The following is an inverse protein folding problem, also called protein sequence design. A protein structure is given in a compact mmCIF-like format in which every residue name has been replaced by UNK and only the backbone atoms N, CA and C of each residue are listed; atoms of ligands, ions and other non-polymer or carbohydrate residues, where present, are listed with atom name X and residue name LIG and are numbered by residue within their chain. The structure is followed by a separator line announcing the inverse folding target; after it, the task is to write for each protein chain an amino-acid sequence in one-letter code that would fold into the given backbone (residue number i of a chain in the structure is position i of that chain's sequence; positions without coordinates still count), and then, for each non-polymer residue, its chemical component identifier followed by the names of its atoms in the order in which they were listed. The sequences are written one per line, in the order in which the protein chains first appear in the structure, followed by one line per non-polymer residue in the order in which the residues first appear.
data_IF_688550294934
#
_entry.id   IF_688550294934
#
_cell.length_a   1.000
_cell.length_b   1.000
_cell.length_c   1.000
_cell.angle_alpha   90.00
_cell.angle_beta   90.00
_cell.angle_gamma   90.00
#
_symmetry.space_group_name_H-M   'P 1'
#
loop_
_entity.id
_entity.type
_entity.pdbx_description
1 polymer ?
#
# COMPACT_ATOMS: atom_id res chain seq x y z
N UNK A 1 -23.27 25.41 -19.84
CA UNK A 1 -23.03 25.91 -18.59
C UNK A 1 -21.38 25.18 -18.42
N UNK A 2 -20.52 25.78 -19.15
CA UNK A 2 -19.12 24.58 -19.16
C UNK A 2 -17.95 25.31 -17.58
N UNK A 3 -18.06 24.54 -16.83
CA UNK A 3 -17.05 24.67 -15.45
C UNK A 3 -15.94 24.05 -15.99
N UNK A 4 -14.87 24.55 -17.08
CA UNK A 4 -13.33 24.85 -17.12
C UNK A 4 -12.92 24.67 -15.52
N UNK A 5 -12.33 23.76 -15.39
CA UNK A 5 -11.14 24.49 -14.01
C UNK A 5 -10.52 24.97 -14.75
N UNK A 6 -9.40 25.22 -14.00
CA UNK A 6 -7.90 26.31 -14.53
C UNK A 6 -7.15 25.22 -15.32
N UNK A 7 -6.65 25.24 -16.46
CA UNK A 7 -5.91 24.38 -16.83
C UNK A 7 -4.53 25.15 -16.94
N UNK A 8 -4.24 24.11 -15.81
CA UNK A 8 -3.08 24.83 -15.54
C UNK A 8 -1.41 24.63 -16.08
N UNK A 9 -0.68 25.65 -17.22
CA UNK A 9 -0.07 25.83 -18.35
C UNK A 9 1.41 25.13 -17.27
N UNK A 10 1.98 24.13 -17.65
CA UNK A 10 3.13 23.75 -16.94
C UNK A 10 4.03 24.31 -17.90
N UNK A 11 4.82 25.91 -17.15
CA UNK A 11 5.36 26.93 -18.02
C UNK A 11 7.26 26.36 -16.97
N UNK A 12 8.17 26.83 -17.43
CA UNK A 12 9.55 26.31 -17.50
C UNK A 12 9.91 26.66 -16.15
N UNK A 13 9.19 27.42 -15.65
CA UNK A 13 9.51 28.36 -14.80
C UNK A 13 8.64 28.75 -13.68
N UNK A 14 8.51 27.82 -12.54
CA UNK A 14 7.58 27.62 -11.16
C UNK A 14 8.44 27.64 -10.37
N UNK A 15 8.54 29.18 -10.09
CA UNK A 15 9.44 28.86 -8.54
C UNK A 15 8.63 28.18 -7.11
N UNK A 16 9.74 27.13 -6.29
CA UNK A 16 9.34 27.19 -5.35
C UNK A 16 9.09 28.41 -4.53
N UNK A 17 7.51 28.17 -3.95
CA UNK A 17 7.24 29.61 -3.57
C UNK A 17 7.78 28.76 -1.50
N UNK A 18 8.00 29.95 -1.35
CA UNK A 18 8.63 29.34 0.44
C UNK A 18 7.21 29.07 1.04
N UNK A 19 6.93 27.75 1.58
CA UNK A 19 5.65 27.52 2.31
C UNK A 19 6.03 27.13 3.53
N UNK A 20 5.67 27.58 4.75
CA UNK A 20 5.93 27.49 6.19
C UNK A 20 4.42 26.48 6.26
N UNK A 21 4.88 25.15 6.49
CA UNK A 21 3.68 24.46 7.60
C UNK A 21 3.29 24.55 8.57
N UNK A 22 1.86 24.65 9.31
CA UNK A 22 1.67 24.61 10.47
C UNK A 22 2.18 23.96 11.83
N UNK A 23 2.53 22.94 10.75
CA UNK A 23 3.55 21.49 11.58
C UNK A 23 3.80 20.70 10.97
N UNK A 24 5.04 20.32 11.22
CA UNK A 24 5.29 18.67 10.95
C UNK A 24 4.70 17.64 10.74
N UNK A 25 3.73 17.58 11.39
CA UNK A 25 2.36 16.43 11.11
C UNK A 25 1.85 17.22 10.33
N UNK A 26 0.78 18.22 9.88
CA UNK A 26 0.34 18.56 9.05
C UNK A 26 0.62 18.36 7.66
N UNK A 27 2.61 18.76 8.05
CA UNK A 27 2.98 18.86 6.64
C UNK A 27 2.76 16.89 5.97
N UNK A 28 3.07 16.07 7.17
CA UNK A 28 3.49 14.79 6.57
C UNK A 28 1.83 14.29 5.76
N UNK A 29 0.84 14.60 6.09
CA UNK A 29 -0.33 14.04 6.04
C UNK A 29 -0.42 15.09 4.59
N UNK A 30 -0.66 15.82 4.33
CA UNK A 30 -0.19 16.52 3.20
C UNK A 30 0.54 16.04 1.90
N UNK A 31 1.85 15.96 2.35
CA UNK A 31 2.58 15.04 1.27
C UNK A 31 2.17 13.51 1.15
N UNK A 32 1.49 12.68 2.35
CA UNK A 32 0.49 11.49 1.99
C UNK A 32 -0.39 11.54 1.20
N UNK A 33 -1.61 12.33 1.56
CA UNK A 33 -2.94 12.79 0.23
C UNK A 33 -2.24 13.27 -0.65
N UNK A 34 -1.18 13.91 -1.04
CA UNK A 34 -0.70 13.99 -2.33
C UNK A 34 -0.21 13.13 -3.30
N UNK A 35 0.57 12.33 -2.45
CA UNK A 35 1.42 10.96 -2.66
C UNK A 35 0.42 10.32 -3.22
N UNK A 36 -0.61 9.70 -2.45
CA UNK A 36 -1.82 8.79 -2.32
C UNK A 36 -3.12 9.25 -3.48
N UNK A 37 -3.02 10.44 -4.00
CA UNK A 37 -4.08 10.65 -5.04
C UNK A 37 -3.24 10.44 -6.43
N UNK A 38 -1.73 10.31 -6.33
CA UNK A 38 -0.95 9.78 -7.84
C UNK A 38 -1.32 8.43 -7.72
N UNK A 39 -0.86 7.48 -6.61
CA UNK A 39 -0.84 5.79 -6.96
C UNK A 39 -1.93 5.19 -7.35
N UNK A 40 -3.57 6.04 -7.53
CA UNK A 40 -3.97 4.87 -8.27
C UNK A 40 -4.32 5.60 -9.79
N UNK A 41 -4.37 6.80 -9.81
CA UNK A 41 -4.35 7.17 -11.35
C UNK A 41 -3.37 6.58 -12.56
N UNK A 42 -2.47 5.82 -12.15
CA UNK A 42 -1.53 4.99 -13.15
C UNK A 42 -1.24 3.38 -13.15
N UNK A 43 -1.67 2.70 -12.00
CA UNK A 43 -1.21 1.47 -11.98
C UNK A 43 -2.96 0.61 -12.00
N UNK A 44 -3.82 1.16 -12.86
CA UNK A 44 -5.06 0.45 -13.11
C UNK A 44 -4.73 -0.58 -14.46
N UNK A 45 -5.89 -0.64 -14.80
CA UNK A 45 -6.45 -1.85 -16.28
C UNK A 45 -5.61 -0.48 -17.43
N UNK A 46 -5.95 0.33 -17.66
CA UNK A 46 -5.66 1.63 -18.66
C UNK A 46 -6.99 0.95 -19.60
N UNK A 47 -6.84 2.79 -20.52
CA UNK A 47 -7.90 3.04 -21.08
C UNK A 47 -8.10 1.73 -22.12
N UNK A 48 -7.01 1.08 -22.78
CA UNK A 48 -7.16 0.04 -23.79
C UNK A 48 -7.84 -1.04 -23.45
N UNK A 49 -7.44 -1.90 -21.61
CA UNK A 49 -8.39 -2.48 -20.84
C UNK A 49 -9.38 -2.50 -21.20
N UNK A 50 -10.22 -1.34 -20.28
CA UNK A 50 -11.47 -0.82 -20.39
C UNK A 50 -12.18 -0.82 -21.32
N UNK A 51 -11.31 -0.11 -22.40
CA UNK A 51 -12.15 -0.03 -24.03
C UNK A 51 -12.64 -1.41 -24.76
N UNK A 52 -11.22 -2.46 -24.08
CA UNK A 52 -12.32 -3.98 -25.07
C UNK A 52 -12.69 -4.95 -23.58
N UNK A 53 -12.60 -4.67 -22.72
CA UNK A 53 -13.94 -5.39 -21.74
C UNK A 53 -15.49 -4.47 -21.97
N UNK A 54 -15.43 -3.36 -22.59
CA UNK A 54 -16.66 -2.91 -22.85
C UNK A 54 -17.65 -3.42 -24.43
N UNK A 55 -16.73 -3.46 -24.95
CA UNK A 55 -16.82 -4.15 -26.45
C UNK A 55 -17.19 -5.50 -26.17
N UNK A 56 -16.31 -6.23 -25.01
CA UNK A 56 -16.98 -7.76 -24.65
C UNK A 56 -18.17 -7.97 -24.12
N UNK A 57 -18.49 -7.23 -23.61
CA UNK A 57 -20.04 -6.73 -22.68
C UNK A 57 -19.54 -7.62 -21.38
N UNK A 58 -17.95 -7.30 -20.84
CA UNK A 58 -17.43 -7.59 -19.67
C UNK A 58 -17.44 -6.24 -18.56
N UNK A 59 -18.23 -6.40 -17.51
CA UNK A 59 -18.60 -5.92 -16.44
C UNK A 59 -17.23 -5.33 -15.34
N UNK A 60 -16.27 -4.21 -15.22
CA UNK A 60 -15.47 -3.95 -14.50
C UNK A 60 -15.80 -4.52 -12.74
N UNK A 61 -14.67 -5.34 -12.37
CA UNK A 61 -14.90 -5.46 -10.80
C UNK A 61 -14.87 -4.61 -10.14
N UNK A 62 -16.02 -4.73 -9.45
CA UNK A 62 -16.31 -4.03 -7.67
C UNK A 62 -14.53 -4.67 -7.01
N UNK A 63 -13.79 -3.81 -6.85
CA UNK A 63 -12.22 -3.70 -6.05
C UNK A 63 -12.57 -3.74 -4.53
N UNK A 64 -13.45 -2.71 -4.26
CA UNK A 64 -13.69 -2.57 -3.07
C UNK A 64 -14.48 -3.78 -2.16
N UNK A 65 -15.59 -4.57 -3.09
CA UNK A 65 -16.76 -5.76 -2.38
C UNK A 65 -15.20 -7.33 -2.77
N UNK A 66 -14.15 -7.09 -3.63
CA UNK A 66 -13.41 -7.82 -3.88
C UNK A 66 -12.19 -8.07 -2.77
N UNK A 67 -11.54 -6.86 -2.09
CA UNK A 67 -10.82 -6.86 -1.04
C UNK A 67 -11.31 -7.35 -0.05
N UNK A 68 -12.45 -6.70 0.22
CA UNK A 68 -13.39 -7.23 1.45
C UNK A 68 -13.63 -8.66 1.38
N UNK A 69 -13.86 -9.40 0.68
CA UNK A 69 -14.26 -10.74 0.63
C UNK A 69 -12.71 -11.66 0.96
N UNK A 70 -11.77 -10.86 0.36
CA UNK A 70 -10.44 -11.67 0.21
C UNK A 70 -9.90 -11.98 1.94
N UNK A 71 -10.52 -10.46 2.44
CA UNK A 71 -9.47 -10.58 3.81
C UNK A 71 -10.64 -11.27 4.78
N UNK A 72 -11.89 -11.13 4.81
CA UNK A 72 -13.19 -12.41 5.26
C UNK A 72 -12.53 -13.61 5.14
N UNK A 73 -12.08 -14.20 3.72
CA UNK A 73 -11.81 -15.68 3.37
C UNK A 73 -10.39 -15.56 4.24
N UNK A 74 -9.87 -14.73 4.48
CA UNK A 74 -8.55 -15.31 5.29
C UNK A 74 -8.84 -15.27 6.74
N UNK A 75 -9.79 -14.40 7.17
CA UNK A 75 -10.08 -14.34 8.44
C UNK A 75 -10.47 -16.27 8.88
N UNK A 76 -11.77 -16.12 8.05
CA UNK A 76 -12.02 -17.10 8.42
C UNK A 76 -11.57 -18.67 8.10
N UNK A 77 -10.09 -18.59 7.32
CA UNK A 77 -9.51 -19.47 7.39
C UNK A 77 -8.79 -19.53 8.52
N UNK A 78 -8.42 -18.57 9.29
CA UNK A 78 -7.39 -18.43 10.74
C UNK A 78 -8.41 -18.95 11.44
N UNK A 79 -9.76 -18.46 11.42
CA UNK A 79 -10.42 -19.52 12.69
C UNK A 79 -10.79 -20.46 12.74
N UNK A 80 -11.06 -21.04 11.74
CA UNK A 80 -11.11 -22.72 11.33
C UNK A 80 -10.31 -23.24 11.73
N UNK A 81 -8.68 -22.83 11.81
CA UNK A 81 -7.31 -22.97 12.18
C UNK A 81 -7.33 -22.84 13.60
N UNK A 82 -7.63 -21.70 14.45
CA UNK A 82 -7.86 -22.02 15.72
C UNK A 82 -6.40 -20.85 15.97
N UNK A 83 -5.99 -20.23 14.72
CA UNK A 83 -5.01 -18.87 14.79
C UNK A 83 -5.28 -18.07 15.07
N UNK A 84 -4.13 -17.15 16.03
CA UNK A 84 -4.61 -15.67 16.16
C UNK A 84 -4.38 -14.62 15.01
N UNK A 85 -3.66 -14.72 14.32
CA UNK A 85 -3.23 -14.20 12.94
C UNK A 85 -2.99 -14.98 11.47
N UNK A 86 -1.55 -14.20 10.87
CA UNK A 86 -0.73 -14.64 10.17
C UNK A 86 0.00 -13.69 9.86
N UNK A 87 1.22 -13.86 9.76
CA UNK A 87 2.23 -12.84 9.24
C UNK A 87 2.94 -13.17 7.59
N UNK A 88 2.64 -12.34 6.79
CA UNK A 88 2.88 -12.42 5.52
C UNK A 88 4.01 -11.71 4.84
N UNK A 89 4.56 -12.52 4.32
CA UNK A 89 5.79 -11.82 3.74
C UNK A 89 6.12 -12.15 2.04
N UNK A 90 5.62 -13.01 1.41
CA UNK A 90 5.45 -13.23 0.16
C UNK A 90 4.41 -12.09 -0.28
N UNK A 91 5.46 -11.38 -1.75
CA UNK A 91 4.06 -10.58 -1.83
C UNK A 91 3.03 -10.57 -3.07
N UNK A 92 2.59 -11.86 -3.04
CA UNK A 92 1.68 -12.39 -3.99
C UNK A 92 0.22 -12.48 -2.39
N UNK A 93 1.19 -12.92 -1.03
CA UNK A 93 0.33 -13.46 -0.53
C UNK A 93 -0.08 -11.94 -0.07
N UNK A 94 0.32 -10.85 0.35
CA UNK A 94 0.19 -9.05 0.70
C UNK A 94 -0.52 -8.76 0.24
N UNK A 95 -0.30 -9.15 -1.63
CA UNK A 95 -1.32 -8.60 -2.62
C UNK A 95 -3.07 -9.38 -2.39
N UNK A 96 -2.74 -10.54 -2.39
CA UNK A 96 -4.33 -10.98 -2.02
C UNK A 96 -5.21 -10.05 -0.56
N UNK A 97 -4.11 -10.40 0.41
CA UNK A 97 -4.93 -9.46 1.41
C UNK A 97 -5.00 -8.35 1.35
N UNK A 98 -3.95 -7.23 1.01
CA UNK A 98 -4.50 -5.77 0.94
C UNK A 98 -4.57 -5.30 -0.86
N UNK A 99 -4.39 -5.93 -1.69
CA UNK A 99 -4.62 -5.07 -3.33
C UNK A 99 -3.33 -4.36 -3.44
N UNK A 100 -2.68 -3.80 -2.63
CA UNK A 100 -1.88 -3.05 -2.32
C UNK A 100 -0.40 -3.59 -3.23
N UNK A 101 0.19 -2.81 -3.61
CA UNK A 101 1.55 -2.73 -4.45
C UNK A 101 2.67 -1.93 -4.28
N UNK A 102 3.91 -2.53 -4.06
CA UNK A 102 4.95 -1.90 -3.65
C UNK A 102 6.20 -2.62 -3.88
N UNK A 103 7.26 -2.32 -5.05
CA UNK A 103 8.17 -3.10 -5.55
C UNK A 103 8.03 -4.32 -5.56
N UNK A 104 7.14 -5.02 -6.45
CA UNK A 104 6.56 -6.57 -5.88
C UNK A 104 7.97 -7.59 -6.67
N UNK A 105 8.91 -7.23 -7.92
CA UNK A 105 9.77 -7.99 -7.92
C UNK A 105 10.89 -8.00 -6.75
N UNK A 106 11.00 -6.64 -6.25
CA UNK A 106 11.91 -6.43 -5.04
C UNK A 106 11.77 -7.10 -4.24
N UNK A 107 10.75 -6.85 -3.71
CA UNK A 107 10.29 -7.49 -2.37
C UNK A 107 10.30 -9.22 -2.44
N UNK A 108 9.65 -9.57 -3.58
CA UNK A 108 10.05 -11.27 -4.04
C UNK A 108 10.93 -11.91 -3.37
N UNK A 109 12.39 -10.98 -3.35
CA UNK A 109 13.29 -11.77 -2.72
C UNK A 109 14.35 -10.69 -1.46
N UNK A 110 13.84 -9.84 -0.41
CA UNK A 110 14.15 -8.43 -0.06
C UNK A 110 13.16 -8.31 0.85
N UNK A 111 12.54 -8.81 1.96
CA UNK A 111 11.95 -8.66 2.81
C UNK A 111 11.80 -7.49 3.88
N UNK A 112 10.99 -6.16 2.83
CA UNK A 112 11.42 -5.46 3.28
C UNK A 112 9.73 -5.11 3.42
N UNK A 113 8.86 -5.71 2.93
CA UNK A 113 7.56 -5.58 3.41
C UNK A 113 7.06 -6.61 4.52
N UNK A 114 6.42 -6.76 5.05
CA UNK A 114 4.81 -7.86 5.40
C UNK A 114 3.80 -7.28 5.75
N UNK A 115 2.71 -8.15 6.06
CA UNK A 115 1.79 -7.86 6.97
C UNK A 115 1.48 -9.03 7.65
N UNK A 116 0.97 -7.98 9.00
CA UNK A 116 -0.15 -9.03 9.57
C UNK A 116 -1.61 -8.84 9.90
N UNK A 117 -1.98 -9.80 9.74
CA UNK A 117 -3.34 -10.04 9.68
C UNK A 117 -4.12 -10.74 10.98
N UNK A 118 -4.63 -10.10 11.93
CA UNK A 118 -5.10 -10.66 13.20
C UNK A 118 -6.45 -11.04 12.48
N UNK A 119 -6.64 -12.36 12.89
CA UNK A 119 -7.93 -13.54 13.58
C UNK A 119 -9.09 -12.46 13.38
N UNK A 120 -8.90 -12.10 14.52
CA UNK A 120 -10.27 -10.77 14.89
C UNK A 120 -9.41 -9.53 15.34
N UNK A 121 -9.82 -8.53 14.52
CA UNK A 121 -8.96 -7.18 14.82
C UNK A 121 -7.56 -6.61 13.51
N UNK A 122 -6.46 -5.99 13.69
CA UNK A 122 -6.60 -5.01 12.59
C UNK A 122 -5.69 -5.75 11.35
N UNK A 123 -5.51 -5.38 10.05
CA UNK A 123 -4.40 -5.82 9.32
C UNK A 123 -3.43 -4.58 9.52
N UNK A 124 -2.13 -4.92 9.80
CA UNK A 124 -1.27 -3.80 9.90
C UNK A 124 -0.18 -4.44 8.64
N UNK A 125 -0.02 -3.42 7.89
CA UNK A 125 1.33 -3.44 6.91
C UNK A 125 2.58 -2.75 7.39
N UNK A 126 3.13 -3.63 7.52
CA UNK A 126 4.57 -2.68 7.76
C UNK A 126 5.39 -3.00 5.92
N UNK A 127 5.49 -1.33 5.28
CA UNK A 127 5.72 -1.10 4.33
C UNK A 127 7.36 -0.05 4.59
N UNK A 128 8.10 -0.05 3.20
CA UNK A 128 8.85 0.89 2.92
C UNK A 128 8.90 2.28 3.32
N UNK A 129 10.16 2.66 3.71
CA UNK A 129 10.21 3.96 4.74
C UNK A 129 9.29 4.82 3.59
N UNK A 130 9.23 6.00 3.95
CA UNK A 130 7.99 7.42 2.60
C UNK A 130 7.06 6.51 1.89
N UNK A 131 6.36 4.76 2.16
CA UNK A 131 6.08 4.62 0.88
C UNK A 131 4.34 3.97 1.51
N UNK A 132 4.50 5.27 2.95
CA UNK A 132 2.89 4.16 3.55
C UNK A 132 1.57 4.26 3.00
N UNK A 133 1.51 5.74 1.58
CA UNK A 133 0.68 5.88 0.70
C UNK A 133 -0.01 4.71 -0.47
N UNK A 134 1.09 3.89 -0.47
CA UNK A 134 0.78 2.95 -1.23
C UNK A 134 -0.41 1.66 -0.95
N UNK A 135 -1.38 2.13 0.28
CA UNK A 135 -2.33 1.41 0.80
C UNK A 135 -3.25 2.44 0.84
N UNK A 136 -3.37 3.23 1.01
CA UNK A 136 -4.27 4.03 1.37
C UNK A 136 -5.41 3.88 0.39
N UNK A 137 -5.57 3.05 -0.82
CA UNK A 137 -6.97 3.02 -1.68
C UNK A 137 -7.37 1.58 -1.45
N UNK A 138 -6.54 0.64 -0.42
CA UNK A 138 -7.11 -0.27 -0.37
C UNK A 138 -8.64 -0.77 0.64
N UNK A 139 -8.93 -0.12 1.24
CA UNK A 139 -9.43 0.22 2.69
C UNK A 139 -9.70 -1.17 3.21
N UNK A 140 -8.96 -1.65 3.58
CA UNK A 140 -8.55 -2.99 4.68
C UNK A 140 -7.66 -3.15 5.26
N UNK A 141 -6.29 -1.78 4.86
CA UNK A 141 -5.69 -1.65 5.50
C UNK A 141 -5.68 -0.40 6.90
N UNK A 142 -5.46 -1.05 8.39
CA UNK A 142 -6.19 -0.49 9.43
C UNK A 142 -5.01 0.26 9.68
N UNK A 143 -3.84 0.24 9.73
CA UNK A 143 -2.36 0.71 10.32
C UNK A 143 -0.90 0.33 9.56
N UNK A 144 -0.49 1.09 8.67
CA UNK A 144 0.89 1.00 7.93
C UNK A 144 1.73 1.37 9.19
N UNK A 145 3.14 0.61 9.45
CA UNK A 145 4.24 0.79 10.30
C UNK A 145 5.43 0.24 9.14
N UNK A 146 6.37 1.17 9.55
CA UNK A 146 7.92 1.13 8.88
C UNK A 146 8.31 -0.72 9.06
N UNK A 147 8.70 -1.08 8.06
CA UNK A 147 9.33 -2.40 7.80
C UNK A 147 10.41 -2.39 8.55
N UNK A 148 11.15 -3.35 9.39
CA UNK A 148 12.54 -4.10 9.84
C UNK A 148 12.79 -4.72 8.45
N UNK A 149 14.10 -4.65 8.06
CA UNK A 149 14.51 -5.10 6.77
C UNK A 149 15.63 -5.94 7.95
N UNK A 150 15.54 -7.59 8.12
CA UNK A 150 16.12 -8.26 8.96
C UNK A 150 17.41 -9.05 7.83
N UNK A 151 17.66 -8.86 6.62
CA UNK A 151 18.45 -9.51 5.71
C UNK A 151 19.71 -8.77 5.73
N UNK A 152 20.73 -9.60 5.19
CA UNK A 152 21.78 -9.17 5.28
C UNK A 152 21.85 -8.16 4.16
N UNK A 153 21.50 -7.40 3.52
CA UNK A 153 21.91 -6.32 2.30
C UNK A 153 21.38 -4.98 3.47
N UNK A 154 20.53 -4.89 4.29
CA UNK A 154 20.24 -3.80 5.40
C UNK A 154 20.70 -3.99 6.34
N UNK A 155 21.40 -5.06 7.20
CA UNK A 155 21.63 -5.27 8.46
C UNK A 155 23.73 -4.86 8.38
N UNK A 156 24.35 -5.86 7.46
CA UNK A 156 25.14 -6.00 7.50
C UNK A 156 25.82 -7.00 8.53
N UNK A 157 26.57 -6.96 8.88
CA UNK A 157 26.64 -7.59 10.42
C UNK A 157 26.15 -7.27 11.85
N UNK A 158 25.43 -6.23 11.52
CA UNK A 158 23.71 -5.65 12.02
C UNK A 158 22.62 -6.66 12.14
N UNK A 159 22.87 -7.72 11.60
CA UNK A 159 21.48 -8.54 11.20
C UNK A 159 20.83 -8.89 12.52
N UNK A 160 21.55 -9.59 13.56
CA UNK A 160 21.20 -10.33 14.50
C UNK A 160 20.27 -9.03 15.26
N UNK A 161 21.15 -8.02 15.68
CA UNK A 161 20.29 -6.42 15.98
C UNK A 161 19.26 -6.24 15.36
N UNK A 162 19.38 -6.69 14.22
CA UNK A 162 17.90 -5.86 13.01
C UNK A 162 16.46 -7.35 13.56
N UNK A 163 16.97 -8.35 13.65
CA UNK A 163 16.16 -9.63 13.83
C UNK A 163 15.57 -9.37 15.21
N UNK A 164 16.30 -9.07 15.83
CA UNK A 164 15.89 -8.35 17.73
C UNK A 164 14.86 -7.49 17.75
N UNK A 165 15.07 -6.22 17.02
CA UNK A 165 14.50 -5.14 16.41
C UNK A 165 12.78 -5.82 16.35
N UNK A 166 13.42 -6.87 14.89
CA UNK A 166 11.72 -6.80 14.28
C UNK A 166 10.84 -7.79 15.02
N UNK A 167 11.28 -8.73 15.93
CA UNK A 167 11.38 -9.33 16.78
C UNK A 167 9.85 -8.58 17.85
N UNK A 168 10.41 -7.82 18.10
CA UNK A 168 9.88 -6.65 19.18
C UNK A 168 8.72 -6.31 18.77
N UNK A 169 8.24 -6.16 17.65
CA UNK A 169 7.07 -5.30 17.27
C UNK A 169 7.88 -3.64 17.17
#
# INVERSE_FOLDING_TARGET
MDSAGPKGSFGRHRKIMPFEPGSIEALRDASRQKAGSLNQHVLGYGPRAEAEWAAAGIAAPDLAAMRKYRLERIRAELKRRGYAGALLYDPVNIRYATDSTNMQLWVAHNPTRHCFIATEGPVVLFDYFSCEHLSDHSGVVNEVRPAVSWMYLYGGELTEQKVRRWAAG
#
